data_IF_650627548687
#
_entry.id   IF_650627548687
#
_cell.length_a   1.000
_cell.length_b   1.000
_cell.length_c   1.000
_cell.angle_alpha   90.00
_cell.angle_beta   90.00
_cell.angle_gamma   90.00
#
_symmetry.space_group_name_H-M   'P 1'
#
loop_
_entity.id
_entity.type
_entity.pdbx_description
1 polymer ?
#
# COMPACT_ATOMS: atom_id res chain seq x y z
N UNK A 1 -16.19 5.38 4.06
CA UNK A 1 -16.16 4.88 2.70
C UNK A 1 -15.27 5.71 1.31
N UNK A 2 -16.47 6.82 1.32
CA UNK A 2 -16.19 7.44 0.08
C UNK A 2 -15.11 8.66 0.55
N UNK A 3 -14.66 8.90 1.83
CA UNK A 3 -13.07 9.81 1.85
C UNK A 3 -12.00 8.97 1.48
N UNK A 4 -11.63 8.23 1.02
CA UNK A 4 -10.43 7.62 0.70
C UNK A 4 -9.97 7.44 -0.87
N UNK A 5 -11.57 7.16 -1.47
CA UNK A 5 -11.94 7.64 -2.89
C UNK A 5 -11.19 8.71 -3.75
N UNK A 6 -11.33 10.11 -2.70
CA UNK A 6 -11.35 10.77 -3.20
C UNK A 6 -9.89 11.91 -3.51
N UNK A 7 -9.01 11.12 -2.50
CA UNK A 7 -7.34 11.25 -2.51
C UNK A 7 -7.40 10.79 -3.98
N UNK A 8 -7.60 9.86 -4.66
CA UNK A 8 -7.03 8.93 -5.81
C UNK A 8 -7.80 9.51 -7.03
N UNK A 9 -8.49 9.97 -7.15
CA UNK A 9 -9.58 10.44 -7.98
C UNK A 9 -8.75 11.55 -9.21
N UNK A 10 -8.23 12.84 -8.16
CA UNK A 10 -7.69 14.10 -8.64
C UNK A 10 -6.21 13.34 -9.80
N UNK A 11 -5.63 12.13 -9.66
CA UNK A 11 -4.16 11.51 -10.00
C UNK A 11 -4.98 10.65 -11.21
N UNK A 12 -5.67 9.97 -11.00
CA UNK A 12 -6.26 9.41 -11.53
C UNK A 12 -7.14 9.95 -12.81
N UNK A 13 -7.80 11.41 -12.57
CA UNK A 13 -8.04 12.05 -13.44
C UNK A 13 -6.98 12.87 -14.29
N UNK A 14 -5.89 13.57 -13.89
CA UNK A 14 -4.68 14.15 -14.68
C UNK A 14 -4.72 12.90 -15.75
N UNK A 15 -4.39 11.83 -14.73
CA UNK A 15 -3.41 10.63 -15.57
C UNK A 15 -4.21 10.41 -16.93
N UNK A 16 -5.53 9.99 -16.90
CA UNK A 16 -6.81 10.01 -17.95
C UNK A 16 -6.46 11.16 -19.20
N UNK A 17 -6.71 12.49 -18.53
CA UNK A 17 -6.60 13.48 -19.13
C UNK A 17 -4.94 13.40 -20.21
N UNK A 18 -4.15 13.08 -19.56
CA UNK A 18 -2.54 13.02 -20.17
C UNK A 18 -3.05 11.92 -21.63
N UNK A 19 -3.41 10.90 -20.85
CA UNK A 19 -3.68 9.53 -21.95
C UNK A 19 -4.67 9.70 -23.18
N UNK A 20 -5.73 10.11 -22.81
CA UNK A 20 -6.47 11.30 -23.65
C UNK A 20 -6.11 11.82 -24.84
N UNK A 21 -4.84 12.80 -24.32
CA UNK A 21 -4.45 13.85 -25.17
C UNK A 21 -3.03 12.80 -26.19
N UNK A 22 -2.73 12.14 -25.13
CA UNK A 22 -1.81 11.03 -26.56
C UNK A 22 -2.46 10.05 -27.41
N UNK A 23 -3.23 9.32 -27.46
CA UNK A 23 -4.26 8.59 -27.87
C UNK A 23 -4.88 9.02 -28.79
N UNK A 24 -5.35 10.61 -28.65
CA UNK A 24 -5.79 11.45 -29.61
C UNK A 24 -4.76 11.79 -30.77
N UNK A 25 -3.44 11.69 -30.60
CA UNK A 25 -2.31 11.96 -31.54
C UNK A 25 -2.05 10.74 -32.62
N UNK A 26 -2.16 11.02 -34.15
CA UNK A 26 -2.15 10.14 -35.01
C UNK A 26 -0.73 9.17 -35.07
N UNK A 27 0.25 10.09 -35.13
CA UNK A 27 1.76 10.55 -35.05
C UNK A 27 2.23 10.96 -33.71
N UNK A 28 3.38 9.73 -32.72
CA UNK A 28 4.02 10.78 -31.92
C UNK A 28 5.21 11.21 -32.08
N UNK A 29 5.71 12.50 -32.23
CA UNK A 29 7.35 12.56 -31.64
C UNK A 29 7.62 12.61 -30.74
N UNK A 30 8.89 12.20 -30.49
CA UNK A 30 9.69 12.03 -29.11
C UNK A 30 9.34 13.95 -27.98
N UNK A 31 9.16 14.82 -28.98
CA UNK A 31 8.41 15.84 -28.49
C UNK A 31 7.25 15.62 -27.55
N UNK A 32 6.05 15.04 -28.42
CA UNK A 32 5.09 14.89 -27.40
C UNK A 32 4.75 13.87 -26.45
N UNK A 33 5.51 13.14 -26.88
CA UNK A 33 5.84 11.81 -25.54
C UNK A 33 7.26 12.78 -24.35
N UNK A 34 7.32 13.74 -24.37
CA UNK A 34 7.81 14.63 -23.34
C UNK A 34 7.09 15.46 -22.63
N UNK A 35 6.35 15.93 -23.45
CA UNK A 35 5.58 16.77 -23.04
C UNK A 35 4.68 16.06 -22.01
N UNK A 36 4.42 14.85 -22.73
CA UNK A 36 2.91 13.75 -21.71
C UNK A 36 3.59 13.31 -20.49
N UNK A 37 5.16 13.19 -20.75
CA UNK A 37 5.70 12.48 -19.75
C UNK A 37 6.32 13.30 -18.29
N UNK A 38 5.83 14.82 -18.69
CA UNK A 38 6.22 15.46 -17.85
C UNK A 38 4.84 15.90 -17.07
N UNK A 39 3.77 15.94 -17.77
CA UNK A 39 2.60 16.08 -17.42
C UNK A 39 2.00 14.94 -16.67
N UNK A 40 2.74 13.30 -15.94
CA UNK A 40 2.77 12.89 -15.94
C UNK A 40 3.45 12.99 -14.50
N UNK A 41 4.89 13.63 -14.78
CA UNK A 41 5.53 13.73 -13.72
C UNK A 41 5.11 14.70 -12.56
N UNK A 42 4.35 15.79 -12.97
CA UNK A 42 3.71 16.71 -11.94
C UNK A 42 2.19 15.69 -11.26
N UNK A 43 2.08 15.15 -12.03
CA UNK A 43 0.54 14.28 -11.56
C UNK A 43 1.30 13.44 -10.48
N UNK A 44 2.40 12.90 -10.85
CA UNK A 44 2.93 11.76 -9.55
C UNK A 44 3.06 12.75 -8.48
N UNK A 45 4.17 13.92 -8.69
CA UNK A 45 4.52 14.95 -7.59
C UNK A 45 3.42 15.56 -6.56
N UNK A 46 2.04 16.08 -7.43
CA UNK A 46 1.26 16.47 -6.91
C UNK A 46 0.10 15.37 -6.29
N UNK A 47 1.13 14.18 -6.10
CA UNK A 47 0.29 12.89 -5.52
C UNK A 47 1.03 12.72 -4.10
N UNK A 48 1.88 13.23 -3.97
CA UNK A 48 2.99 12.99 -3.13
C UNK A 48 3.79 11.94 -3.28
N UNK A 49 4.09 11.16 -4.26
CA UNK A 49 5.00 10.65 -4.30
C UNK A 49 6.59 11.11 -4.59
N UNK A 50 7.31 10.07 -3.73
CA UNK A 50 8.73 10.64 -3.59
C UNK A 50 9.62 11.00 -4.68
N UNK A 51 9.89 12.05 -5.27
CA UNK A 51 10.61 12.92 -5.46
C UNK A 51 11.78 11.73 -6.73
N UNK A 52 12.78 10.86 -5.93
CA UNK A 52 13.35 9.91 -6.78
C UNK A 52 13.18 8.66 -6.78
N UNK A 53 11.40 8.58 -6.62
CA UNK A 53 10.89 6.94 -7.48
C UNK A 53 10.03 7.86 -8.54
N UNK A 54 9.76 9.33 -8.71
CA UNK A 54 9.14 9.93 -10.17
C UNK A 54 10.10 9.88 -10.66
N UNK A 55 11.26 10.45 -10.34
CA UNK A 55 12.69 10.47 -11.25
C UNK A 55 12.67 9.27 -11.51
N UNK A 56 12.93 7.79 -11.12
CA UNK A 56 13.20 6.68 -12.18
C UNK A 56 12.67 6.05 -12.78
N UNK A 57 11.08 6.73 -12.29
CA UNK A 57 10.00 5.97 -13.41
C UNK A 57 9.80 6.98 -14.51
N UNK A 58 9.85 7.93 -14.34
CA UNK A 58 10.34 9.05 -15.67
C UNK A 58 11.15 8.54 -16.79
N UNK A 59 12.42 8.32 -16.02
CA UNK A 59 13.27 7.41 -16.95
C UNK A 59 13.10 5.99 -17.38
N UNK A 60 12.65 5.17 -16.87
CA UNK A 60 12.26 3.89 -17.08
C UNK A 60 11.32 3.90 -18.15
N UNK A 61 10.40 4.91 -18.00
CA UNK A 61 8.72 4.80 -19.22
C UNK A 61 9.29 5.57 -20.44
N UNK A 62 10.41 6.48 -19.96
CA UNK A 62 10.97 7.53 -21.18
C UNK A 62 11.78 6.60 -22.20
N UNK A 63 12.71 5.62 -21.80
CA UNK A 63 13.49 4.58 -22.40
C UNK A 63 12.40 4.15 -23.46
N UNK A 64 11.40 3.34 -22.48
CA UNK A 64 10.51 2.22 -23.26
C UNK A 64 9.70 2.85 -24.20
N UNK A 65 9.51 4.18 -24.02
CA UNK A 65 8.29 5.02 -24.88
C UNK A 65 8.85 5.34 -26.25
N UNK A 66 10.32 5.55 -25.95
CA UNK A 66 11.10 5.96 -27.24
C UNK A 66 11.82 4.90 -27.75
N UNK A 67 11.34 3.78 -27.75
CA UNK A 67 11.97 2.79 -28.41
C UNK A 67 11.45 2.51 -30.07
N UNK A 68 11.95 2.14 -30.65
CA UNK A 68 11.79 2.15 -31.92
C UNK A 68 10.07 1.39 -32.05
N UNK A 69 10.02 0.34 -31.32
CA UNK A 69 8.45 -0.34 -32.02
C UNK A 69 7.32 0.61 -31.38
N UNK A 70 7.88 1.34 -30.28
CA UNK A 70 6.86 2.52 -30.01
C UNK A 70 6.32 3.54 -31.23
N UNK A 71 7.20 3.73 -31.48
CA UNK A 71 7.82 5.23 -32.69
C UNK A 71 6.91 4.58 -34.08
N UNK A 72 7.50 3.30 -34.16
CA UNK A 72 6.88 2.84 -35.55
C UNK A 72 5.58 2.11 -35.66
N UNK A 73 5.04 2.02 -34.28
CA UNK A 73 3.38 1.30 -34.02
C UNK A 73 2.68 1.94 -34.88
N UNK A 74 1.44 1.71 -35.49
CA UNK A 74 0.16 1.95 -35.83
C UNK A 74 -0.91 2.76 -34.63
N UNK A 75 -0.78 2.61 -33.89
CA UNK A 75 -1.11 3.22 -32.52
C UNK A 75 -0.16 3.63 -31.19
N UNK A 76 0.97 4.33 -31.96
CA UNK A 76 1.98 4.74 -31.03
C UNK A 76 1.36 5.21 -29.51
N UNK A 77 0.01 6.30 -29.67
CA UNK A 77 -0.32 6.80 -28.28
C UNK A 77 -0.72 5.58 -27.65
N UNK A 78 -1.23 4.50 -27.84
CA UNK A 78 -1.96 2.93 -27.29
C UNK A 78 -1.03 2.83 -26.75
N UNK A 79 0.60 2.25 -27.15
CA UNK A 79 1.73 2.21 -26.95
C UNK A 79 1.95 2.58 -25.55
N UNK A 80 1.91 3.97 -25.52
CA UNK A 80 3.15 5.30 -24.43
C UNK A 80 2.35 4.83 -23.34
N UNK A 81 0.52 4.57 -23.59
CA UNK A 81 0.15 4.56 -22.20
C UNK A 81 0.08 2.86 -21.98
N UNK A 82 -0.16 2.01 -22.63
CA UNK A 82 0.54 0.63 -22.27
C UNK A 82 2.03 0.44 -21.18
N UNK A 83 2.65 1.14 -21.74
CA UNK A 83 4.27 0.91 -21.48
C UNK A 83 4.04 1.97 -19.57
N UNK A 84 3.48 3.24 -19.68
CA UNK A 84 3.54 3.79 -18.34
C UNK A 84 2.23 3.04 -17.44
N UNK A 85 1.52 2.09 -17.52
CA UNK A 85 0.74 1.27 -17.18
C UNK A 85 1.35 -0.06 -16.65
N UNK A 86 1.82 -0.84 -17.51
CA UNK A 86 3.39 -1.74 -17.07
C UNK A 86 4.46 -1.24 -16.24
N UNK A 87 5.09 -0.21 -16.32
CA UNK A 87 5.93 0.55 -15.24
C UNK A 87 5.23 0.81 -14.10
N UNK A 88 3.81 1.62 -13.98
CA UNK A 88 2.95 2.06 -12.63
C UNK A 88 3.00 0.59 -12.51
N UNK A 89 2.72 -0.75 -12.75
CA UNK A 89 2.38 -2.40 -12.33
C UNK A 89 3.42 -2.57 -11.55
N UNK A 90 4.53 -2.67 -12.66
CA UNK A 90 6.18 -3.22 -11.79
C UNK A 90 6.76 -2.40 -10.50
N UNK A 91 6.46 -0.40 -10.59
CA UNK A 91 6.54 -0.31 -9.65
C UNK A 91 5.63 -0.68 -8.10
N UNK A 92 4.55 -1.10 -8.13
CA UNK A 92 3.62 -1.54 -7.26
C UNK A 92 4.10 -2.46 -6.56
N UNK A 93 4.57 -3.46 -7.12
CA UNK A 93 4.75 -4.67 -7.15
C UNK A 93 4.16 -5.77 -8.47
N UNK A 94 4.81 -5.99 -9.57
CA UNK A 94 4.83 -6.83 -10.75
C UNK A 94 3.84 -8.21 -9.92
N UNK A 95 4.35 -8.93 -8.68
CA UNK A 95 3.73 -9.98 -8.64
C UNK A 95 3.02 -10.01 -7.20
N UNK A 96 2.40 -10.82 -7.04
CA UNK A 96 1.41 -11.08 -5.26
C UNK A 96 2.59 -11.90 -4.37
N UNK A 97 2.79 -11.22 -3.26
CA UNK A 97 3.71 -11.67 -2.65
C UNK A 97 2.97 -11.76 -1.48
N UNK A 98 2.88 -13.18 -0.96
CA UNK A 98 2.42 -13.59 0.30
C UNK A 98 3.15 -12.78 1.33
N UNK A 99 1.82 -12.87 2.44
CA UNK A 99 2.79 -12.22 3.80
C UNK A 99 3.84 -13.12 4.64
N UNK A 100 4.81 -12.75 4.57
CA UNK A 100 6.01 -13.62 4.88
C UNK A 100 5.78 -14.01 6.26
N UNK A 101 5.54 -14.82 7.02
CA UNK A 101 5.84 -15.01 8.43
C UNK A 101 6.13 -16.04 8.96
N UNK A 102 7.88 -16.28 7.79
CA UNK A 102 9.17 -16.66 8.52
C UNK A 102 9.99 -15.91 9.12
N UNK A 103 10.39 -16.58 10.60
CA UNK A 103 11.11 -15.86 11.77
C UNK A 103 10.75 -16.43 13.17
N UNK A 104 11.87 -16.15 13.65
CA UNK A 104 11.20 -16.54 15.43
C UNK A 104 10.31 -15.86 15.26
N UNK A 105 9.45 -17.01 16.50
CA UNK A 105 8.12 -16.56 16.92
C UNK A 105 8.05 -16.08 17.98
N UNK A 106 6.74 -15.03 18.52
CA UNK A 106 5.92 -14.68 17.25
C UNK A 106 6.77 -13.56 16.62
N UNK A 107 5.90 -14.06 15.00
CA UNK A 107 6.37 -12.79 14.19
C UNK A 107 5.57 -11.64 14.12
N UNK A 108 5.56 -10.93 14.19
CA UNK A 108 4.87 -8.93 14.36
C UNK A 108 4.86 -9.11 12.86
N UNK A 109 3.76 -8.39 12.93
CA UNK A 109 3.01 -7.86 11.13
C UNK A 109 2.37 -6.86 12.26
N UNK A 110 3.44 -5.19 11.58
CA UNK A 110 2.79 -4.32 11.82
C UNK A 110 1.58 -3.71 10.98
N UNK A 111 0.81 -3.38 11.24
CA UNK A 111 -0.20 -2.63 10.36
C UNK A 111 0.04 -1.26 10.09
N UNK A 112 0.18 -0.16 9.39
CA UNK A 112 0.65 1.13 9.36
C UNK A 112 -0.61 1.83 8.40
N UNK A 113 -0.83 3.13 8.82
CA UNK A 113 -1.60 4.16 7.58
C UNK A 113 -1.94 5.12 8.11
N UNK A 114 -2.94 5.78 7.90
CA UNK A 114 -3.67 7.03 8.53
C UNK A 114 -4.81 7.02 9.37
N UNK A 115 -5.50 7.75 9.98
CA UNK A 115 -6.46 7.61 10.77
C UNK A 115 -8.07 7.20 9.50
N UNK A 116 -8.80 5.92 10.28
CA UNK A 116 -9.54 5.56 9.28
C UNK A 116 -9.31 4.45 7.89
N UNK A 117 -8.06 4.55 7.76
CA UNK A 117 -7.15 4.01 7.00
C UNK A 117 -7.98 2.19 7.19
N UNK A 118 -8.67 1.96 7.99
CA UNK A 118 -9.23 0.79 8.40
C UNK A 118 -8.36 -0.45 8.97
N UNK A 119 -6.88 0.20 9.50
CA UNK A 119 -6.48 -0.74 10.20
C UNK A 119 -6.72 -2.04 11.07
N UNK A 120 -7.62 -1.13 12.32
CA UNK A 120 -8.70 -2.25 13.39
C UNK A 120 -9.07 -3.63 12.62
N UNK A 121 -9.64 -2.76 11.56
CA UNK A 121 -10.59 -3.71 11.00
C UNK A 121 -9.64 -5.03 9.91
N UNK A 122 -9.19 -4.40 9.23
CA UNK A 122 -7.68 -5.23 8.81
C UNK A 122 -7.15 -6.25 9.85
N UNK A 123 -6.96 -6.16 10.90
CA UNK A 123 -5.87 -6.98 12.52
C UNK A 123 -6.99 -8.00 12.29
N UNK A 124 -8.18 -7.36 12.75
CA UNK A 124 -9.42 -8.71 13.20
C UNK A 124 -9.45 -9.41 12.02
N UNK A 125 -9.49 -9.00 10.40
CA UNK A 125 -9.58 -9.67 8.88
C UNK A 125 -8.36 -11.16 9.06
N UNK A 126 -7.38 -10.34 9.02
CA UNK A 126 -5.71 -11.00 9.06
C UNK A 126 -6.26 -11.74 10.18
N UNK A 127 -5.87 -11.54 11.33
CA UNK A 127 -6.38 -12.91 12.73
C UNK A 127 -7.42 -13.44 12.40
N UNK A 128 -8.37 -13.48 11.79
CA UNK A 128 -8.99 -14.55 11.28
C UNK A 128 -8.86 -15.50 10.11
N UNK A 129 -7.74 -14.95 9.40
CA UNK A 129 -7.22 -15.53 8.15
C UNK A 129 -6.18 -16.12 8.43
N UNK A 130 -5.15 -15.38 9.31
CA UNK A 130 -4.14 -16.50 10.13
C UNK A 130 -4.61 -17.56 10.78
N UNK A 131 -5.85 -17.48 11.90
CA UNK A 131 -5.86 -18.82 12.16
C UNK A 131 -6.83 -19.81 11.49
N UNK A 132 -7.18 -19.31 10.25
CA UNK A 132 -7.49 -20.29 9.40
C UNK A 132 -6.90 -21.89 8.40
N UNK A 133 -5.56 -20.54 8.67
CA UNK A 133 -4.29 -21.17 8.19
C UNK A 133 -3.02 -22.57 9.15
N UNK A 134 -3.71 -22.38 10.82
CA UNK A 134 -3.42 -23.11 11.49
C UNK A 134 -2.77 -22.11 12.81
N UNK A 135 -2.59 -20.69 12.59
CA UNK A 135 -1.53 -19.91 13.13
C UNK A 135 -2.30 -19.42 14.15
N UNK A 136 -1.66 -19.12 15.38
CA UNK A 136 -2.05 -18.17 16.70
C UNK A 136 -1.84 -16.87 17.02
N UNK A 137 -2.76 -16.23 16.33
CA UNK A 137 -2.12 -14.20 16.67
C UNK A 137 -2.75 -14.47 17.85
N UNK A 138 -2.37 -12.88 18.16
CA UNK A 138 -2.07 -12.08 19.07
C UNK A 138 -2.31 -10.77 19.02
N UNK A 139 -3.72 -9.81 19.14
CA UNK A 139 -3.82 -8.55 19.01
C UNK A 139 -2.75 -7.82 19.86
N UNK A 140 -2.51 -6.68 20.07
CA UNK A 140 -2.12 -6.07 20.48
C UNK A 140 -2.21 -4.04 20.47
N UNK A 141 -3.09 -3.84 21.55
CA UNK A 141 -3.13 -2.56 21.06
C UNK A 141 -2.49 -1.33 21.35
N UNK A 142 -1.69 -1.29 19.96
CA UNK A 142 -0.34 -0.27 20.88
C UNK A 142 -0.70 1.59 20.44
N UNK A 143 -2.12 1.83 19.99
CA UNK A 143 -2.44 2.66 19.47
C UNK A 143 -3.12 3.48 20.70
N UNK A 144 -2.06 4.23 21.75
CA UNK A 144 -2.53 4.52 23.16
C UNK A 144 -2.89 6.09 22.62
N UNK A 145 -2.65 6.88 22.17
CA UNK A 145 -3.02 8.04 21.70
C UNK A 145 -4.20 8.22 21.37
N UNK A 146 -5.14 7.46 20.98
CA UNK A 146 -6.02 7.64 21.00
C UNK A 146 -7.76 7.40 22.04
N UNK A 147 -8.36 7.67 22.16
CA UNK A 147 -8.98 7.61 23.40
C UNK A 147 -10.40 6.04 22.01
N UNK A 148 -10.31 5.33 23.30
CA UNK A 148 -11.07 3.82 22.55
C UNK A 148 -10.24 3.16 21.57
N UNK A 149 -9.38 3.18 21.33
CA UNK A 149 -8.38 2.57 20.55
C UNK A 149 -8.39 1.02 20.92
N UNK A 150 -7.96 1.22 22.16
CA UNK A 150 -7.55 0.40 22.89
C UNK A 150 -8.72 -0.75 23.02
N UNK A 151 -9.66 -0.34 23.26
CA UNK A 151 -11.44 -1.02 23.91
C UNK A 151 -11.62 -1.48 22.71
N UNK A 152 -11.36 -0.84 21.55
CA UNK A 152 -12.13 -1.07 19.93
C UNK A 152 -11.48 -2.30 19.44
N UNK A 153 -9.99 -2.44 19.81
CA UNK A 153 -9.16 -4.07 19.01
C UNK A 153 -9.38 -4.73 20.45
N UNK A 154 -9.68 -4.29 21.79
CA UNK A 154 -10.18 -5.66 23.15
C UNK A 154 -11.72 -6.31 22.21
N UNK A 155 -12.53 -5.16 22.18
CA UNK A 155 -13.92 -5.95 21.67
C UNK A 155 -13.44 -6.83 20.83
N UNK A 156 -13.28 -6.16 20.00
CA UNK A 156 -12.83 -6.71 18.35
C UNK A 156 -12.15 -8.63 18.45
N UNK A 157 -10.96 -8.41 19.50
CA UNK A 157 -10.47 -9.53 19.99
C UNK A 157 -11.69 -10.47 20.45
N UNK A 158 -12.26 -10.03 21.21
CA UNK A 158 -13.34 -10.91 22.12
C UNK A 158 -14.37 -11.21 21.22
N UNK A 159 -14.66 -10.54 20.79
CA UNK A 159 -15.72 -11.37 19.11
C UNK A 159 -15.45 -12.32 18.37
N UNK A 160 -13.69 -12.36 18.12
CA UNK A 160 -13.51 -13.13 17.29
C UNK A 160 -12.65 -14.11 18.34
N UNK A 161 -12.76 -14.66 19.53
CA UNK A 161 -11.92 -15.38 20.16
C UNK A 161 -10.67 -15.66 19.82
N UNK A 162 -10.17 -13.81 19.77
CA UNK A 162 -8.50 -14.46 19.57
C UNK A 162 -7.64 -13.70 20.82
N UNK A 163 -6.61 -14.09 21.19
CA UNK A 163 -6.47 -12.88 22.83
C UNK A 163 -5.62 -12.06 22.24
N UNK A 164 -6.29 -11.04 23.22
CA UNK A 164 -5.27 -9.78 23.12
C UNK A 164 -4.52 -9.36 23.95
N UNK A 165 -3.33 -8.51 23.99
CA UNK A 165 -2.63 -7.63 24.92
C UNK A 165 -2.97 -6.92 25.85
N UNK A 166 -3.23 -6.72 27.07
CA UNK A 166 -3.93 -5.64 28.23
C UNK A 166 -3.04 -4.28 28.28
N UNK A 167 -3.39 -3.20 27.00
CA UNK A 167 -2.19 -2.15 27.24
C UNK A 167 -3.04 -1.31 27.73
N UNK A 168 -2.63 -0.33 28.06
CA UNK A 168 -2.79 0.73 29.03
C UNK A 168 -2.71 2.29 28.69
N UNK A 169 -3.54 3.37 28.75
CA UNK A 169 -3.04 4.50 27.74
C UNK A 169 -1.84 5.18 27.86
N UNK A 170 -1.51 5.31 28.88
CA UNK A 170 -0.08 5.91 29.73
C UNK A 170 1.03 4.83 29.17
N UNK A 171 1.02 3.53 29.20
CA UNK A 171 1.76 3.07 28.45
C UNK A 171 3.16 3.16 27.46
N UNK A 172 4.14 3.36 27.21
CA UNK A 172 4.80 3.44 26.03
C UNK A 172 4.13 2.05 25.10
N UNK A 173 4.18 2.56 23.55
CA UNK A 173 3.97 1.51 22.14
C UNK A 173 4.95 0.77 22.25
N UNK A 174 6.32 1.48 22.27
CA UNK A 174 7.45 0.64 22.23
C UNK A 174 7.04 -0.41 23.03
N UNK A 175 7.11 -0.55 24.52
CA UNK A 175 7.17 -0.96 25.96
C UNK A 175 5.91 -1.87 25.63
N UNK A 176 4.56 -1.99 25.30
CA UNK A 176 3.41 -2.23 24.84
C UNK A 176 4.05 -3.91 23.80
N UNK A 177 4.49 -3.43 22.64
CA UNK A 177 4.56 -4.58 21.85
C UNK A 177 6.02 -5.42 22.27
N UNK A 178 6.92 -4.82 22.88
CA UNK A 178 8.20 -5.77 23.46
C UNK A 178 7.53 -6.84 24.94
N UNK A 179 6.78 -6.06 25.54
CA UNK A 179 6.05 -6.97 26.56
C UNK A 179 4.60 -8.03 26.21
N UNK A 180 4.12 -7.24 24.93
CA UNK A 180 3.09 -8.48 24.28
C UNK A 180 3.66 -9.82 23.14
N UNK A 181 5.20 -9.09 23.08
CA UNK A 181 5.94 -10.30 22.69
C UNK A 181 6.36 -11.47 23.36
N UNK A 182 6.34 -11.21 24.44
CA UNK A 182 6.67 -12.10 25.83
C UNK A 182 5.14 -12.86 26.03
N UNK A 183 4.46 -12.18 26.42
CA UNK A 183 3.08 -12.48 26.66
C UNK A 183 2.57 -13.34 25.72
N UNK A 184 2.65 -13.16 24.27
CA UNK A 184 2.59 -13.79 23.44
C UNK A 184 3.15 -15.53 23.45
N UNK A 185 4.21 -15.21 23.35
CA UNK A 185 4.90 -16.55 23.80
C UNK A 185 4.50 -17.44 24.51
N UNK A 186 4.23 -16.47 25.64
CA UNK A 186 4.01 -17.43 26.87
C UNK A 186 2.57 -18.29 26.55
N UNK A 187 1.71 -17.00 26.09
CA UNK A 187 0.03 -18.10 25.55
C UNK A 187 0.27 -19.22 24.36
N UNK A 188 1.73 -19.26 24.10
CA UNK A 188 1.63 -20.28 22.96
C UNK A 188 1.50 -19.48 21.82
N UNK A 189 1.08 -18.57 21.33
CA UNK A 189 0.69 -17.49 20.06
C UNK A 189 1.87 -17.03 19.14
N UNK A 190 1.74 -17.62 17.56
CA UNK A 190 3.07 -17.42 16.80
C UNK A 190 2.76 -16.28 15.94
N UNK A 191 2.16 -15.51 16.37
CA UNK A 191 2.04 -14.19 15.30
C UNK A 191 1.45 -12.80 16.11
N UNK A 192 2.48 -12.27 15.64
CA UNK A 192 2.00 -10.39 16.68
C UNK A 192 0.95 -9.94 15.89
N UNK A 193 0.30 -8.91 16.06
CA UNK A 193 -0.61 -7.63 15.58
C UNK A 193 -0.64 -6.64 15.92
N UNK A 194 0.30 -6.00 16.05
CA UNK A 194 0.09 -4.70 17.04
C UNK A 194 -0.88 -3.66 16.06
#
# INVERSE_FOLDING_TARGET
>A
VTRVLVMFENLSDKLESVFKKLKGQGKLTEKNIEEGLREVRIALLEADVHFRVVKRFIADVREKALGQEVLTSLTPGQQVVKVVNEQLTELMGARHEALNLSGPRPVAVMLVGLQGSGKTTTSGKLAVHLRSQGRKPYLVPADVYRPAAIDQLTKLGEQLSVPVYGSQPDMDPVDICLEARVAAQLAGCDTLLP
#
